data_IF_372576929636
#
_entry.id   IF_372576929636
#
_cell.length_a   1.000
_cell.length_b   1.000
_cell.length_c   1.000
_cell.angle_alpha   90.00
_cell.angle_beta   90.00
_cell.angle_gamma   90.00
#
_symmetry.space_group_name_H-M   'P 1'
#
loop_
_entity.id
_entity.type
_entity.pdbx_description
1 polymer ?
#
# COMPACT_ATOMS: atom_id res chain seq x y z
N UNK A 1 8.61 -16.91 35.85
CA UNK A 1 8.15 -17.57 34.34
C UNK A 1 8.33 -16.04 33.91
N UNK A 2 9.48 -16.18 32.68
CA UNK A 2 9.35 -14.61 32.06
C UNK A 2 8.71 -14.60 31.13
N UNK A 3 7.78 -14.01 30.83
CA UNK A 3 6.74 -13.24 30.02
C UNK A 3 7.50 -12.97 28.59
N UNK A 4 7.92 -13.69 27.90
CA UNK A 4 8.47 -13.69 26.44
C UNK A 4 6.95 -12.61 25.59
N UNK A 5 7.65 -11.37 25.72
CA UNK A 5 6.54 -10.71 24.33
C UNK A 5 7.03 -10.88 23.36
N UNK A 6 6.41 -11.31 22.54
CA UNK A 6 6.75 -11.18 21.28
C UNK A 6 7.34 -9.83 20.49
N UNK A 7 7.80 -9.94 19.56
CA UNK A 7 8.25 -8.48 19.64
C UNK A 7 6.72 -8.07 18.58
N UNK A 8 6.74 -6.31 18.43
CA UNK A 8 5.55 -6.04 17.65
C UNK A 8 5.84 -6.28 15.95
N UNK A 9 4.43 -6.65 15.77
CA UNK A 9 4.46 -6.89 13.56
C UNK A 9 4.52 -5.45 12.89
N UNK A 10 5.81 -5.87 11.87
CA UNK A 10 6.18 -4.57 11.35
C UNK A 10 5.06 -4.23 10.85
N UNK A 11 4.73 -2.61 10.62
CA UNK A 11 3.83 -2.14 10.09
C UNK A 11 4.83 -0.64 9.85
N UNK A 12 5.38 -0.57 8.12
CA UNK A 12 6.26 0.30 7.69
C UNK A 12 5.86 1.18 6.13
N UNK A 13 6.26 2.18 6.33
CA UNK A 13 6.03 2.85 4.86
C UNK A 13 7.00 3.01 4.16
N UNK A 14 7.68 2.84 2.69
CA UNK A 14 8.11 2.42 1.89
C UNK A 14 8.38 3.93 0.63
N UNK A 15 9.51 4.60 0.58
CA UNK A 15 9.04 4.90 -1.22
C UNK A 15 10.80 4.81 -1.33
N UNK A 16 10.23 4.37 -3.12
CA UNK A 16 11.29 3.22 -4.03
C UNK A 16 11.00 4.21 -5.61
N UNK A 17 11.58 3.92 -6.24
CA UNK A 17 11.68 3.39 -7.42
C UNK A 17 11.34 2.18 -7.96
N UNK A 18 9.86 2.31 -8.66
CA UNK A 18 9.56 1.25 -9.77
C UNK A 18 9.69 1.18 -10.81
N UNK A 19 9.86 0.21 -11.43
CA UNK A 19 10.40 -0.29 -12.92
C UNK A 19 9.36 -1.42 -13.23
N UNK A 20 8.21 -1.04 -14.45
CA UNK A 20 7.32 -1.96 -15.11
C UNK A 20 7.50 -2.29 -16.34
N UNK A 21 7.57 -3.23 -16.89
CA UNK A 21 8.23 -3.89 -18.17
C UNK A 21 6.64 -3.54 -19.36
N UNK A 22 5.19 -3.10 -18.89
CA UNK A 22 4.29 -2.64 -19.84
C UNK A 22 4.54 -3.38 -21.17
N UNK A 23 4.55 -4.77 -21.04
CA UNK A 23 4.62 -5.19 -22.45
C UNK A 23 3.32 -5.53 -23.20
N UNK A 24 2.25 -5.32 -22.62
CA UNK A 24 1.06 -5.47 -24.15
C UNK A 24 0.64 -4.01 -23.93
N UNK A 25 0.79 -3.33 -25.14
CA UNK A 25 0.93 -2.15 -25.89
C UNK A 25 -0.63 -1.85 -25.86
N UNK A 26 -1.63 -2.34 -25.85
CA UNK A 26 -3.18 -2.21 -26.16
C UNK A 26 -3.39 -0.73 -25.89
N UNK A 27 -2.51 -0.15 -24.92
CA UNK A 27 -2.98 1.54 -24.25
C UNK A 27 -2.42 2.25 -24.03
N UNK A 28 -2.65 3.45 -24.57
CA UNK A 28 -2.19 4.70 -24.56
C UNK A 28 -0.84 4.85 -24.20
N UNK A 29 0.22 5.11 -25.03
CA UNK A 29 1.49 5.39 -24.98
C UNK A 29 2.00 6.96 -24.13
N UNK A 30 1.24 7.55 -24.42
CA UNK A 30 1.04 9.18 -23.99
C UNK A 30 0.62 9.75 -22.74
N UNK A 31 1.41 10.51 -22.47
CA UNK A 31 1.56 10.96 -20.92
C UNK A 31 1.82 10.15 -19.93
N UNK A 32 1.77 10.83 -18.32
CA UNK A 32 2.46 9.73 -16.82
C UNK A 32 1.29 8.76 -16.58
N UNK A 33 0.36 8.06 -17.11
CA UNK A 33 -0.53 7.10 -16.73
C UNK A 33 0.08 5.87 -16.36
N UNK A 34 0.83 5.74 -17.49
CA UNK A 34 1.50 4.41 -17.79
C UNK A 34 3.12 4.35 -18.34
N UNK A 35 4.51 4.46 -17.49
CA UNK A 35 5.23 4.71 -17.86
C UNK A 35 6.08 3.26 -17.00
N UNK A 36 7.26 3.39 -17.69
CA UNK A 36 8.02 2.14 -17.20
C UNK A 36 9.02 2.42 -15.49
N UNK A 37 9.05 3.94 -15.31
CA UNK A 37 9.71 4.37 -13.99
C UNK A 37 8.33 5.54 -13.11
N UNK A 38 8.37 4.98 -11.79
CA UNK A 38 7.64 6.13 -11.16
C UNK A 38 8.14 5.96 -9.83
N UNK A 39 8.09 7.22 -9.14
CA UNK A 39 8.06 6.61 -7.80
C UNK A 39 6.83 6.40 -6.89
N UNK A 40 7.21 5.57 -5.83
CA UNK A 40 5.80 5.16 -5.38
C UNK A 40 6.17 5.32 -3.84
N UNK A 41 4.99 5.69 -2.61
CA UNK A 41 4.93 5.40 -1.24
C UNK A 41 4.07 4.21 -1.07
N UNK A 42 4.56 2.94 -0.83
CA UNK A 42 3.94 1.92 -0.31
C UNK A 42 3.72 2.04 1.32
N UNK A 43 2.55 1.36 1.08
CA UNK A 43 2.22 1.28 3.21
C UNK A 43 1.86 -0.73 3.15
N UNK A 44 3.11 -1.25 3.80
CA UNK A 44 2.90 -2.53 4.08
C UNK A 44 2.91 -3.34 6.04
N UNK A 45 2.30 -3.99 6.18
CA UNK A 45 2.40 -4.81 7.16
C UNK A 45 2.51 -5.90 7.36
N UNK A 46 2.69 -6.60 8.41
CA UNK A 46 2.75 -7.90 8.99
C UNK A 46 1.73 -8.34 10.14
N UNK A 47 0.42 -8.47 9.94
CA UNK A 47 -0.27 -9.02 11.05
C UNK A 47 -0.15 -10.47 11.35
N UNK A 48 -0.78 -10.87 12.78
CA UNK A 48 -1.32 -11.55 13.51
C UNK A 48 -2.45 -12.55 12.58
N UNK A 49 -2.21 -14.05 12.96
CA UNK A 49 -3.44 -14.79 12.37
C UNK A 49 -3.96 -15.75 13.28
N UNK A 50 -3.85 -15.06 14.63
CA UNK A 50 -4.39 -15.82 15.81
C UNK A 50 -6.45 -15.52 15.57
N UNK A 51 -6.74 -14.56 15.84
CA UNK A 51 -8.72 -14.09 15.34
C UNK A 51 -8.58 -13.92 13.86
N UNK A 52 -8.12 -14.28 12.95
CA UNK A 52 -8.07 -14.63 11.71
C UNK A 52 -9.05 -13.40 11.01
N UNK A 53 -9.28 -12.34 11.83
CA UNK A 53 -9.94 -10.72 11.72
C UNK A 53 -8.59 -10.13 10.77
N UNK A 54 -7.43 -9.79 11.66
CA UNK A 54 -6.57 -8.94 11.76
C UNK A 54 -5.70 -8.72 10.49
N UNK A 55 -5.81 -9.20 9.25
CA UNK A 55 -5.21 -8.58 8.38
C UNK A 55 -6.05 -7.79 7.58
N UNK A 56 -7.77 -8.51 7.58
CA UNK A 56 -8.69 -7.90 7.04
C UNK A 56 -8.88 -6.09 8.10
N UNK A 57 -8.45 -6.27 9.28
CA UNK A 57 -8.86 -4.49 9.87
C UNK A 57 -7.51 -3.90 9.20
N UNK A 58 -6.21 -4.45 9.35
CA UNK A 58 -5.25 -3.61 8.74
C UNK A 58 -5.43 -3.30 7.27
N UNK A 59 -6.31 -3.93 6.79
CA UNK A 59 -6.58 -3.65 5.37
C UNK A 59 -7.69 -2.46 5.16
N UNK A 60 -8.70 -2.64 5.34
CA UNK A 60 -9.40 -1.44 6.02
C UNK A 60 -8.95 -0.14 6.58
N UNK A 61 -8.00 0.10 7.29
CA UNK A 61 -7.36 0.64 8.04
C UNK A 61 -6.36 1.33 6.98
N UNK A 62 -5.12 0.87 5.99
CA UNK A 62 -5.02 1.33 4.68
C UNK A 62 -5.72 1.82 3.92
N UNK A 63 -6.97 1.41 3.66
CA UNK A 63 -7.76 2.11 2.71
C UNK A 63 -8.66 3.24 3.13
N UNK A 64 -8.43 3.26 4.46
CA UNK A 64 -9.19 4.15 5.12
C UNK A 64 -7.97 5.36 5.05
N UNK A 65 -7.30 5.27 5.13
CA UNK A 65 -5.67 6.39 4.84
C UNK A 65 -5.84 6.79 3.74
N UNK A 66 -5.74 5.64 2.40
CA UNK A 66 -5.63 6.29 1.09
C UNK A 66 -6.77 6.86 0.72
N UNK A 67 -8.36 7.49 1.04
CA UNK A 67 -8.84 7.72 1.07
C UNK A 67 -8.65 8.83 1.57
N UNK A 68 -8.45 8.81 2.70
CA UNK A 68 -7.83 10.43 3.38
C UNK A 68 -7.35 10.95 2.79
N UNK A 69 -5.95 10.72 2.50
CA UNK A 69 -4.79 10.96 1.26
C UNK A 69 -5.29 11.60 0.04
N UNK A 70 -6.53 11.28 -0.56
CA UNK A 70 -7.14 11.54 -1.98
C UNK A 70 -8.25 13.01 -1.66
N UNK A 71 -8.74 12.79 -0.30
CA UNK A 71 -9.65 13.66 0.10
C UNK A 71 -9.13 14.79 0.07
N UNK A 72 -7.48 14.65 1.16
CA UNK A 72 -6.71 15.80 1.31
C UNK A 72 -6.46 16.96 0.28
N UNK A 73 -5.72 15.80 -1.04
CA UNK A 73 -5.78 16.42 -2.13
C UNK A 73 -7.10 17.21 -2.83
N UNK A 74 -8.21 16.88 -2.45
CA UNK A 74 -9.11 17.60 -3.44
C UNK A 74 -9.89 16.80 -4.41
N UNK A 75 -9.19 15.46 -4.19
CA UNK A 75 -9.09 14.61 -5.74
C UNK A 75 -10.70 13.90 -5.68
N UNK A 76 -11.50 13.61 -6.25
CA UNK A 76 -12.42 12.87 -6.22
C UNK A 76 -12.70 11.38 -6.83
N UNK A 77 -12.50 10.44 -5.92
CA UNK A 77 -12.39 9.11 -6.26
C UNK A 77 -13.57 7.90 -5.73
N UNK A 78 -13.37 6.71 -6.06
CA UNK A 78 -14.64 5.83 -5.91
C UNK A 78 -13.81 4.29 -5.01
#
# INVERSE_FOLDING_TARGET
PDHFCAPPLPRIVCSSTCYRAETDTGREPWGLYRVHQFTKVEMFGVTAAEGGSESQELLDEFVALQKEMFSELGLHFR
#
